data_IF_003269601541
#
_entry.id   IF_003269601541
#
_cell.length_a   1.000
_cell.length_b   1.000
_cell.length_c   1.000
_cell.angle_alpha   90.00
_cell.angle_beta   90.00
_cell.angle_gamma   90.00
#
_symmetry.space_group_name_H-M   'P 1'
#
loop_
_entity.id
_entity.type
_entity.pdbx_description
1 polymer ?
#
# COMPACT_ATOMS: atom_id res chain seq x y z
N UNK A 1 -6.03 20.57 -21.19
CA UNK A 1 -7.30 19.81 -21.29
C UNK A 1 -6.54 18.45 -21.07
N UNK A 2 -5.88 18.28 -21.51
CA UNK A 2 -5.04 16.80 -21.11
C UNK A 2 -4.10 16.53 -20.02
N UNK A 3 -3.67 17.53 -19.66
CA UNK A 3 -2.53 17.72 -18.30
C UNK A 3 -3.44 17.88 -17.36
N UNK A 4 -4.55 18.51 -17.37
CA UNK A 4 -5.65 18.46 -16.34
C UNK A 4 -5.98 17.42 -15.65
N UNK A 5 -6.59 16.64 -17.03
CA UNK A 5 -7.31 14.94 -16.78
C UNK A 5 -6.55 13.96 -15.96
N UNK A 6 -5.14 14.55 -16.29
CA UNK A 6 -4.06 13.36 -15.76
C UNK A 6 -3.74 14.14 -14.10
N UNK A 7 -3.78 15.07 -13.88
CA UNK A 7 -3.55 15.86 -12.50
C UNK A 7 -4.98 14.99 -11.98
N UNK A 8 -6.03 15.16 -12.46
CA UNK A 8 -7.47 14.79 -11.93
C UNK A 8 -7.44 13.25 -11.35
N UNK A 9 -6.76 12.51 -12.22
CA UNK A 9 -6.76 10.88 -12.26
C UNK A 9 -5.60 10.87 -11.34
N UNK A 10 -4.90 11.27 -11.62
CA UNK A 10 -3.73 10.93 -9.71
C UNK A 10 -4.01 11.28 -8.98
N UNK A 11 -4.36 12.72 -8.54
CA UNK A 11 -5.43 12.77 -6.95
C UNK A 11 -6.21 11.66 -6.85
N UNK A 12 -7.14 11.39 -7.57
CA UNK A 12 -8.10 10.76 -7.08
C UNK A 12 -7.53 9.31 -6.85
N UNK A 13 -6.23 8.73 -7.73
CA UNK A 13 -5.22 7.66 -6.94
C UNK A 13 -4.42 7.61 -5.52
N UNK A 14 -4.21 8.70 -5.48
CA UNK A 14 -3.48 9.58 -3.99
C UNK A 14 -4.67 9.70 -3.09
N UNK A 15 -5.73 9.84 -3.12
CA UNK A 15 -7.05 9.45 -2.38
C UNK A 15 -6.75 7.98 -2.07
N UNK A 16 -7.52 7.14 -3.13
CA UNK A 16 -7.70 5.97 -2.64
C UNK A 16 -6.82 5.56 -1.92
N UNK A 17 -5.36 5.20 -2.65
CA UNK A 17 -4.39 5.03 -1.67
C UNK A 17 -4.14 5.23 -0.04
N UNK A 18 -4.46 6.43 0.32
CA UNK A 18 -4.66 7.28 1.37
C UNK A 18 -6.08 7.11 2.43
N UNK A 19 -7.08 6.86 1.57
CA UNK A 19 -7.91 6.04 2.37
C UNK A 19 -7.77 4.65 3.17
N UNK A 20 -7.16 3.47 1.93
CA UNK A 20 -6.53 2.35 2.33
C UNK A 20 -5.74 2.16 3.50
N UNK A 21 -4.71 3.23 3.38
CA UNK A 21 -3.50 3.30 4.45
C UNK A 21 -4.31 3.85 6.11
N UNK A 22 -5.00 4.10 5.80
CA UNK A 22 -6.00 4.66 7.01
C UNK A 22 -6.78 3.81 7.36
N UNK A 23 -7.68 3.01 6.32
CA UNK A 23 -8.26 1.73 6.66
C UNK A 23 -7.75 -0.04 7.17
N UNK A 24 -6.19 0.28 6.50
CA UNK A 24 -5.15 -0.48 7.85
C UNK A 24 -4.72 0.05 9.04
N UNK A 25 -4.44 0.71 8.72
CA UNK A 25 -3.69 1.71 9.79
C UNK A 25 -4.97 1.24 11.46
N UNK A 26 -6.90 1.80 11.12
CA UNK A 26 -7.37 1.15 11.83
C UNK A 26 -7.92 0.08 12.06
N UNK A 27 -7.40 -1.20 11.00
CA UNK A 27 -7.58 -2.47 11.59
C UNK A 27 -6.38 -2.81 12.34
N UNK A 28 -5.25 -2.57 12.32
CA UNK A 28 -3.82 -2.52 13.22
C UNK A 28 -4.54 -2.32 14.55
N UNK A 29 -4.87 -1.20 15.12
CA UNK A 29 -5.51 -0.82 16.07
C UNK A 29 -6.37 -1.38 16.90
N UNK A 30 -7.42 -2.30 15.54
CA UNK A 30 -8.69 -2.76 16.40
C UNK A 30 -7.64 -4.49 16.38
N UNK A 31 -6.87 -5.31 16.02
CA UNK A 31 -6.26 -6.11 16.34
C UNK A 31 -5.33 -5.89 17.67
N UNK A 32 -4.72 -5.06 17.65
CA UNK A 32 -4.50 -4.55 19.15
C UNK A 32 -4.79 -4.41 20.23
N UNK A 33 -6.37 -3.58 20.07
CA UNK A 33 -6.83 -4.23 21.48
C UNK A 33 -7.53 -5.18 21.42
N UNK A 34 -7.71 -6.10 20.54
CA UNK A 34 -8.18 -7.53 20.92
C UNK A 34 -6.74 -8.53 21.53
N UNK A 35 -5.48 -8.10 21.02
CA UNK A 35 -4.60 -8.72 21.98
C UNK A 35 -4.78 -7.92 23.33
N UNK A 36 -4.71 -6.66 23.68
CA UNK A 36 -4.45 -6.50 24.98
C UNK A 36 -5.88 -7.19 26.18
N UNK A 37 -7.38 -7.30 25.51
CA UNK A 37 -8.40 -8.34 26.14
C UNK A 37 -8.54 -9.11 25.99
N UNK A 38 -7.19 -10.40 24.72
CA UNK A 38 -6.77 -11.64 25.33
C UNK A 38 -5.66 -11.50 26.69
N UNK A 39 -4.47 -10.85 26.78
CA UNK A 39 -3.79 -10.96 27.72
C UNK A 39 -4.18 -10.50 29.02
N UNK A 40 -5.01 -9.11 29.24
CA UNK A 40 -5.85 -9.05 30.68
C UNK A 40 -6.90 -9.94 31.03
N UNK A 41 -7.14 -11.19 30.23
CA UNK A 41 -7.63 -12.58 30.86
C UNK A 41 -6.58 -13.41 30.94
N UNK A 42 -5.92 -13.27 30.22
CA UNK A 42 -4.98 -14.70 30.74
C UNK A 42 -4.14 -14.54 32.21
N UNK A 43 -3.84 -12.75 32.07
CA UNK A 43 -3.53 -13.01 34.20
C UNK A 43 -5.00 -13.20 34.97
N UNK A 44 -6.40 -13.21 34.10
CA UNK A 44 -7.25 -13.30 35.45
C UNK A 44 -8.06 -14.36 35.41
N UNK A 45 -7.43 -15.23 35.06
CA UNK A 45 -8.19 -16.53 34.52
C UNK A 45 -8.12 -17.29 35.94
N UNK A 46 -9.01 -17.16 36.73
CA UNK A 46 -10.05 -18.40 37.83
C UNK A 46 -11.38 -17.94 37.72
N UNK A 47 -12.13 -18.54 36.65
CA UNK A 47 -13.30 -19.22 36.32
C UNK A 47 -13.84 -19.75 35.28
N UNK A 48 -14.29 -21.03 35.16
CA UNK A 48 -14.35 -21.75 33.93
C UNK A 48 -15.27 -21.51 33.20
N UNK A 49 -16.35 -21.22 33.71
CA UNK A 49 -18.12 -20.20 33.40
C UNK A 49 -18.11 -19.03 32.78
N UNK A 50 -17.00 -18.23 32.86
CA UNK A 50 -17.26 -16.96 32.11
C UNK A 50 -16.34 -17.06 30.73
N UNK A 51 -15.05 -18.51 30.82
CA UNK A 51 -14.79 -18.76 29.41
C UNK A 51 -14.90 -18.50 28.37
N UNK A 52 -16.43 -19.97 28.34
CA UNK A 52 -16.91 -19.96 26.90
C UNK A 52 -17.46 -18.89 26.29
N UNK A 53 -18.12 -18.00 26.86
CA UNK A 53 -19.02 -16.90 26.69
C UNK A 53 -18.44 -15.66 26.01
N UNK A 54 -17.11 -15.46 26.86
CA UNK A 54 -16.13 -14.46 26.29
C UNK A 54 -15.24 -14.75 24.98
N UNK A 55 -14.76 -16.25 25.01
CA UNK A 55 -14.12 -16.77 23.59
C UNK A 55 -15.29 -16.62 23.23
N UNK A 56 -16.47 -17.11 22.89
CA UNK A 56 -17.68 -16.55 21.60
C UNK A 56 -17.44 -15.23 21.32
N UNK A 57 -17.42 -14.21 22.56
CA UNK A 57 -17.62 -12.45 22.09
C UNK A 57 -16.22 -12.46 21.10
N UNK A 58 -14.90 -12.76 21.28
CA UNK A 58 -13.84 -12.92 20.74
C UNK A 58 -13.19 -13.31 19.48
N UNK A 59 -14.32 -14.24 19.01
CA UNK A 59 -14.46 -14.97 18.43
C UNK A 59 -15.49 -14.13 17.08
N UNK A 60 -16.57 -13.87 17.09
CA UNK A 60 -17.04 -13.19 16.49
C UNK A 60 -16.83 -11.40 16.08
N UNK A 61 -16.07 -11.40 17.16
CA UNK A 61 -14.84 -10.04 16.96
C UNK A 61 -14.18 -10.31 15.34
N UNK A 62 -13.63 -11.49 15.63
CA UNK A 62 -12.18 -12.13 14.56
C UNK A 62 -13.03 -12.11 13.62
N UNK A 63 -13.86 -12.46 13.36
CA UNK A 63 -14.54 -13.34 12.27
C UNK A 63 -15.37 -11.70 11.47
N UNK A 64 -15.70 -10.61 12.20
CA UNK A 64 -15.82 -9.52 11.60
C UNK A 64 -15.12 -8.75 11.36
N UNK A 65 -13.30 -8.78 11.94
CA UNK A 65 -12.55 -8.37 11.18
C UNK A 65 -11.95 -9.03 10.40
N UNK A 66 -12.27 -10.29 10.17
CA UNK A 66 -12.04 -11.02 8.84
C UNK A 66 -12.13 -10.66 7.86
N UNK A 67 -13.96 -10.60 7.67
CA UNK A 67 -14.64 -10.08 6.85
C UNK A 67 -14.37 -8.26 6.12
N UNK A 68 -14.38 -7.09 7.20
CA UNK A 68 -14.02 -6.20 6.99
C UNK A 68 -12.48 -6.02 6.65
N UNK A 69 -11.20 -7.15 6.39
CA UNK A 69 -10.16 -7.33 5.86
C UNK A 69 -10.26 -7.43 4.43
N UNK A 70 -11.05 -8.31 4.10
CA UNK A 70 -11.66 -8.92 2.67
C UNK A 70 -12.33 -7.80 2.01
N UNK A 71 -13.31 -7.37 2.30
CA UNK A 71 -13.48 -6.48 2.08
C UNK A 71 -12.77 -5.30 1.40
N UNK A 72 -11.89 -4.43 2.24
CA UNK A 72 -10.87 -3.75 2.09
C UNK A 72 -9.67 -4.22 0.86
N UNK A 73 -9.41 -5.57 1.19
CA UNK A 73 -8.70 -6.62 -0.17
C UNK A 73 -9.60 -6.24 -1.00
N UNK A 74 -10.27 -6.52 -1.30
CA UNK A 74 -11.16 -6.50 -2.34
C UNK A 74 -10.93 -5.07 -3.36
N UNK A 75 -11.04 -3.65 -2.25
CA UNK A 75 -11.20 -2.82 -2.93
C UNK A 75 -9.54 -2.40 -3.32
N UNK A 76 -8.35 -3.02 -2.49
CA UNK A 76 -7.13 -2.60 -2.62
C UNK A 76 -7.22 -2.99 -4.45
N UNK A 77 -7.74 -4.28 -4.55
CA UNK A 77 -7.62 -5.03 -6.05
C UNK A 77 -8.60 -4.31 -7.10
N UNK A 78 -9.54 -3.98 -6.87
CA UNK A 78 -10.98 -3.15 -7.94
C UNK A 78 -9.68 -1.64 -7.80
N UNK A 79 -9.14 -1.68 -6.86
CA UNK A 79 -8.22 -0.11 -7.15
C UNK A 79 -7.15 -0.03 -7.72
N UNK A 80 -6.16 -1.31 -7.85
CA UNK A 80 -4.93 -1.57 -8.60
C UNK A 80 -5.13 -1.90 -10.59
N UNK A 81 -6.90 -2.82 -10.50
CA UNK A 81 -6.81 -3.06 -11.70
C UNK A 81 -7.72 -1.97 -12.43
N UNK A 82 -8.15 -1.19 -11.76
CA UNK A 82 -8.66 0.26 -12.10
C UNK A 82 -7.42 1.09 -12.61
N UNK A 83 -6.31 1.50 -12.03
CA UNK A 83 -5.26 2.02 -11.98
C UNK A 83 -3.95 1.43 -12.64
N UNK A 84 -4.15 0.23 -12.88
CA UNK A 84 -2.78 -0.28 -13.43
C UNK A 84 -1.89 0.59 -15.19
N UNK A 85 -3.65 0.80 -16.01
CA UNK A 85 -3.18 1.34 -17.46
C UNK A 85 -2.77 3.25 -16.69
N UNK A 86 -3.16 3.31 -15.86
CA UNK A 86 -3.09 4.60 -15.76
C UNK A 86 -1.49 4.92 -15.05
N UNK A 87 -1.16 3.96 -14.18
CA UNK A 87 0.35 3.64 -13.66
C UNK A 87 1.26 3.56 -14.48
N UNK A 88 1.18 2.48 -15.64
CA UNK A 88 1.81 2.37 -16.94
C UNK A 88 2.04 3.06 -17.77
N UNK A 89 0.97 4.24 -17.60
CA UNK A 89 1.56 5.26 -19.11
C UNK A 89 2.09 6.51 -17.78
N UNK A 90 1.75 6.72 -16.38
CA UNK A 90 2.78 7.18 -15.83
C UNK A 90 4.27 7.28 -16.02
N UNK A 91 4.54 5.80 -15.68
CA UNK A 91 5.80 4.93 -15.62
C UNK A 91 6.69 5.50 -17.14
N UNK A 92 5.74 5.14 -18.01
CA UNK A 92 6.90 5.44 -19.39
C UNK A 92 6.34 6.89 -19.63
N UNK A 93 5.64 7.51 -19.53
CA UNK A 93 5.74 9.25 -19.59
C UNK A 93 6.95 9.58 -18.99
N UNK A 94 7.24 9.38 -17.07
CA UNK A 94 8.34 9.97 -16.70
C UNK A 94 9.44 9.31 -16.88
N UNK A 95 9.91 7.72 -18.00
CA UNK A 95 10.53 7.22 -18.25
C UNK A 95 11.29 8.10 -19.78
N UNK A 96 10.31 8.76 -20.27
CA UNK A 96 10.51 9.20 -21.70
C UNK A 96 10.49 10.68 -21.61
N UNK A 97 10.15 11.25 -20.59
CA UNK A 97 10.94 12.78 -19.96
C UNK A 97 12.19 12.66 -19.30
N UNK A 98 13.07 11.93 -18.70
CA UNK A 98 14.11 11.60 -18.07
C UNK A 98 15.04 11.16 -19.15
N UNK A 99 14.39 10.32 -20.23
CA UNK A 99 15.53 10.44 -20.79
C UNK A 99 15.48 11.45 -21.70
N UNK A 100 14.64 12.06 -22.47
CA UNK A 100 14.45 12.97 -23.26
C UNK A 100 15.88 14.76 -22.43
N UNK A 101 15.28 14.63 -21.17
CA UNK A 101 15.91 15.76 -20.31
C UNK A 101 17.86 15.21 -19.98
N UNK A 102 17.73 13.81 -20.12
CA UNK A 102 19.59 13.46 -19.72
C UNK A 102 19.82 14.28 -21.54
N UNK A 103 19.17 13.51 -22.51
CA UNK A 103 19.87 13.77 -23.77
C UNK A 103 20.12 14.98 -24.48
N UNK A 104 19.02 16.21 -23.85
CA UNK A 104 18.80 17.56 -23.68
C UNK A 104 20.15 18.10 -22.99
N UNK A 105 20.40 17.53 -21.82
CA UNK A 105 21.50 17.66 -20.84
C UNK A 105 23.04 17.48 -21.66
N UNK A 106 23.20 16.82 -22.08
CA UNK A 106 24.51 15.79 -23.03
C UNK A 106 24.82 17.05 -23.76
N UNK A 107 23.60 16.85 -24.69
CA UNK A 107 23.61 17.87 -25.88
C UNK A 107 24.12 19.67 -25.50
N UNK A 108 23.49 20.04 -24.44
CA UNK A 108 24.55 21.00 -23.90
C UNK A 108 25.67 21.31 -23.70
N UNK A 109 25.90 20.23 -22.97
CA UNK A 109 27.41 20.12 -22.54
C UNK A 109 28.10 19.83 -23.85
N UNK A 110 27.97 19.05 -24.79
CA UNK A 110 28.52 19.05 -26.28
C UNK A 110 28.60 20.30 -27.27
N UNK A 111 28.05 21.09 -26.62
CA UNK A 111 27.37 22.50 -27.82
C UNK A 111 26.58 22.99 -26.81
N UNK A 112 27.37 24.20 -26.60
CA UNK A 112 27.18 24.98 -25.42
C UNK A 112 25.84 26.38 -26.10
N UNK A 113 27.27 26.88 -27.58
CA UNK A 113 26.45 27.95 -28.08
C UNK A 113 25.29 28.10 -28.69
N UNK A 114 24.58 26.76 -28.52
CA UNK A 114 22.85 26.74 -29.50
C UNK A 114 22.03 27.10 -28.80
N UNK A 115 21.66 28.63 -28.67
CA UNK A 115 20.46 29.34 -28.95
C UNK A 115 19.10 28.78 -28.23
N UNK A 116 18.97 27.68 -29.44
CA UNK A 116 17.94 26.59 -29.48
C UNK A 116 17.89 25.65 -27.93
N UNK A 117 19.02 24.95 -28.16
CA UNK A 117 19.04 24.47 -26.88
C UNK A 117 18.74 24.72 -25.49
N UNK A 118 19.43 25.89 -25.38
CA UNK A 118 19.07 26.82 -23.82
C UNK A 118 17.43 26.93 -24.04
N UNK A 119 16.73 27.37 -25.17
CA UNK A 119 15.06 27.78 -25.24
C UNK A 119 14.46 26.86 -24.96
N UNK A 120 14.64 25.35 -25.30
CA UNK A 120 14.03 24.06 -24.98
C UNK A 120 14.79 23.38 -23.81
N UNK A 121 15.65 23.61 -23.30
CA UNK A 121 16.27 22.94 -21.81
C UNK A 121 16.22 23.91 -20.47
N UNK A 122 15.84 24.94 -20.73
CA UNK A 122 15.32 25.57 -19.29
C UNK A 122 14.08 25.75 -18.80
N UNK A 123 13.12 25.85 -19.81
CA UNK A 123 11.63 25.39 -19.54
C UNK A 123 11.20 23.93 -19.21
N UNK A 124 12.13 23.24 -19.92
CA UNK A 124 11.71 21.46 -19.70
C UNK A 124 12.25 21.13 -18.55
N UNK A 125 13.23 21.47 -17.29
CA UNK A 125 13.87 21.43 -16.10
C UNK A 125 13.22 21.35 -15.38
N UNK A 126 11.70 22.29 -15.29
CA UNK A 126 10.80 22.44 -13.79
C UNK A 126 10.05 21.06 -14.13
N UNK A 127 9.11 21.12 -15.25
CA UNK A 127 8.15 20.15 -15.42
C UNK A 127 8.26 18.50 -15.22
N UNK A 128 10.12 18.38 -15.58
CA UNK A 128 10.83 17.07 -15.25
C UNK A 128 10.97 16.95 -13.94
N UNK A 129 11.22 18.21 -12.70
CA UNK A 129 11.41 17.45 -12.24
C UNK A 129 10.23 17.39 -10.78
N UNK A 130 9.08 17.59 -11.71
CA UNK A 130 7.97 18.08 -11.15
C UNK A 130 7.36 16.39 -11.16
N UNK A 131 7.56 15.80 -12.42
CA UNK A 131 7.27 14.58 -13.04
C UNK A 131 7.96 13.48 -12.00
N UNK A 132 8.60 13.74 -11.56
CA UNK A 132 9.91 12.67 -10.79
C UNK A 132 9.59 12.62 -9.42
N UNK A 133 9.43 14.09 -8.88
CA UNK A 133 9.02 14.12 -7.39
C UNK A 133 7.74 13.73 -7.07
N UNK A 134 6.74 13.53 -8.35
CA UNK A 134 5.84 12.78 -8.42
C UNK A 134 5.58 11.42 -8.07
N UNK A 135 6.49 10.25 -8.90
CA UNK A 135 6.53 9.40 -9.15
C UNK A 135 7.10 8.84 -7.87
N UNK A 136 7.95 9.20 -7.20
CA UNK A 136 8.59 9.10 -5.85
C UNK A 136 7.74 9.15 -5.33
N UNK A 137 6.59 9.81 -4.83
CA UNK A 137 6.02 9.99 -3.88
C UNK A 137 4.71 9.31 -4.17
N UNK A 138 4.34 8.79 -5.62
CA UNK A 138 3.47 7.55 -5.67
C UNK A 138 4.06 6.18 -4.95
N UNK A 139 5.83 6.02 -5.38
CA UNK A 139 6.34 5.06 -4.93
C UNK A 139 5.99 4.67 -3.55
N UNK A 140 5.98 6.20 -3.03
CA UNK A 140 6.67 5.58 -1.39
C UNK A 140 5.30 5.49 -0.64
N UNK A 141 4.20 6.11 -1.02
CA UNK A 141 2.60 5.66 -0.89
C UNK A 141 2.01 4.50 -0.47
N UNK A 142 2.93 3.63 -1.98
CA UNK A 142 2.02 2.29 -2.56
C UNK A 142 3.30 1.25 -1.17
N UNK A 143 4.52 1.66 -1.37
CA UNK A 143 5.32 0.76 0.01
C UNK A 143 4.78 1.19 0.87
N UNK A 144 4.81 2.43 2.03
CA UNK A 144 4.03 2.86 2.90
C UNK A 144 2.70 1.65 3.22
N UNK A 145 1.94 1.47 2.53
CA UNK A 145 0.64 0.84 2.41
C UNK A 145 0.90 -0.29 2.35
N UNK A 146 1.77 -0.92 1.49
CA UNK A 146 2.07 -2.99 1.62
C UNK A 146 2.75 -3.11 3.09
N UNK A 147 3.62 -1.84 3.15
CA UNK A 147 4.31 -2.40 4.55
C UNK A 147 3.16 -2.14 5.71
N UNK A 148 2.10 -1.46 5.81
CA UNK A 148 0.62 -1.32 6.48
C UNK A 148 0.66 -2.74 6.61
N UNK A 149 0.00 -3.02 5.52
CA UNK A 149 -0.46 -4.32 5.29
C UNK A 149 0.15 -5.37 5.52
N UNK A 150 1.48 -5.33 5.59
CA UNK A 150 2.21 -6.72 6.11
C UNK A 150 2.22 -7.10 7.61
N UNK A 151 2.22 -5.85 8.06
CA UNK A 151 2.50 -5.44 9.59
C UNK A 151 1.01 -6.24 10.43
N UNK A 152 -0.11 -6.37 9.32
CA UNK A 152 -1.33 -6.94 10.26
C UNK A 152 -0.57 -8.19 9.95
N UNK A 153 -0.28 -9.10 9.61
CA UNK A 153 0.26 -10.51 9.54
C UNK A 153 0.86 -10.99 10.57
N UNK A 154 1.97 -9.85 10.87
CA UNK A 154 2.34 -10.42 12.09
C UNK A 154 1.87 -9.56 13.50
N UNK A 155 1.60 -8.85 13.60
CA UNK A 155 0.47 -8.81 14.75
C UNK A 155 -0.47 -9.36 14.70
N UNK A 156 -1.15 -10.21 13.57
CA UNK A 156 -2.47 -11.45 14.25
C UNK A 156 -1.34 -12.75 14.47
N UNK A 157 -0.63 -12.66 13.55
CA UNK A 157 0.43 -14.01 14.51
C UNK A 157 0.80 -13.70 15.69
N UNK A 158 1.10 -12.84 16.06
CA UNK A 158 2.48 -12.95 17.51
C UNK A 158 0.96 -12.65 18.49
N UNK A 159 -0.16 -11.80 18.04
CA UNK A 159 -1.47 -11.89 18.90
C UNK A 159 -2.08 -13.52 19.66
N UNK A 160 -2.14 -14.09 18.65
CA UNK A 160 -3.02 -15.11 18.78
C UNK A 160 -1.99 -16.64 18.14
N UNK A 161 -0.70 -16.75 18.46
CA UNK A 161 -0.33 -17.54 18.28
C UNK A 161 -0.03 -18.18 19.94
N UNK A 162 -0.23 -18.21 21.12
CA UNK A 162 0.05 -18.21 22.46
C UNK A 162 -2.03 -18.84 22.83
N UNK A 163 -2.45 -18.52 22.45
CA UNK A 163 -3.75 -18.75 22.55
C UNK A 163 -4.47 -20.08 22.79
N UNK A 164 -4.63 -21.10 24.01
CA UNK A 164 -4.76 -22.16 24.14
C UNK A 164 -5.84 -22.63 23.75
N UNK A 165 -7.12 -22.02 22.99
CA UNK A 165 -8.64 -22.01 22.52
C UNK A 165 -8.07 -22.66 21.07
N UNK A 166 -8.80 -24.01 20.59
CA UNK A 166 -8.58 -24.62 19.72
C UNK A 166 -9.45 -24.09 18.36
N UNK A 167 -10.42 -23.39 18.78
CA UNK A 167 -10.92 -22.34 17.36
C UNK A 167 -10.60 -21.25 17.50
N UNK A 168 -9.98 -20.53 18.19
CA UNK A 168 -9.87 -19.25 17.87
C UNK A 168 -8.58 -19.20 17.22
N UNK A 169 -7.84 -20.21 17.37
CA UNK A 169 -6.44 -20.48 16.52
C UNK A 169 -6.84 -20.84 15.15
N UNK A 170 -7.74 -22.28 15.10
CA UNK A 170 -7.94 -22.17 13.70
C UNK A 170 -9.02 -20.98 12.81
N UNK A 171 -9.41 -20.16 13.77
CA UNK A 171 -10.11 -18.49 12.71
C UNK A 171 -9.03 -17.79 12.45
N UNK A 172 -7.83 -17.21 13.27
CA UNK A 172 -6.65 -16.76 13.19
C UNK A 172 -5.96 -17.74 11.77
N UNK A 173 -5.83 -18.54 12.02
CA UNK A 173 -4.73 -19.06 11.02
C UNK A 173 -5.57 -19.25 9.97
N UNK A 174 -7.15 -19.61 9.42
CA UNK A 174 -8.14 -18.91 8.42
C UNK A 174 -7.36 -17.82 8.03
N UNK A 175 -7.43 -16.55 8.67
CA UNK A 175 -7.34 -15.26 8.44
C UNK A 175 -6.07 -15.01 8.17
N UNK A 176 -4.42 -15.58 8.35
CA UNK A 176 -3.28 -15.76 8.18
C UNK A 176 -3.64 -16.21 7.01
N UNK A 177 -4.29 -17.40 6.74
CA UNK A 177 -4.02 -18.08 5.18
C UNK A 177 -4.34 -17.20 4.16
N UNK A 178 -5.89 -16.27 4.67
CA UNK A 178 -6.22 -15.03 3.06
C UNK A 178 -5.14 -14.03 2.97
N UNK A 179 -4.92 -13.53 4.45
CA UNK A 179 -3.92 -12.76 4.13
C UNK A 179 -2.49 -12.75 3.24
N UNK A 180 -2.09 -14.11 3.61
CA UNK A 180 -1.00 -14.71 2.63
C UNK A 180 -1.48 -15.30 1.21
N UNK A 181 -3.01 -15.71 1.18
CA UNK A 181 -3.07 -15.82 -0.44
C UNK A 181 -3.27 -14.90 -1.21
N UNK A 182 -3.29 -13.76 -0.33
CA UNK A 182 -4.43 -12.77 -0.86
C UNK A 182 -3.17 -11.59 -0.43
N UNK A 183 -2.16 -11.56 -1.46
CA UNK A 183 -1.00 -10.71 -1.24
C UNK A 183 -0.78 -9.09 -1.89
N UNK A 184 -1.70 -8.35 -0.52
CA UNK A 184 -1.95 -6.59 -0.94
C UNK A 184 -0.84 -6.02 -1.44
N UNK A 185 -0.53 -6.81 -1.98
CA UNK A 185 0.61 -5.69 -2.84
C UNK A 185 0.23 -5.12 -3.95
N UNK A 186 0.58 -4.08 -4.27
CA UNK A 186 -0.06 -2.76 -4.97
C UNK A 186 0.90 -3.08 -6.62
N UNK A 187 0.19 -3.75 -7.41
CA UNK A 187 0.80 -4.19 -8.37
C UNK A 187 0.68 -4.02 -10.03
N UNK A 188 1.87 -3.12 -10.86
CA UNK A 188 1.11 -2.70 -12.09
C UNK A 188 1.47 -4.14 -13.07
N UNK A 189 0.87 -5.36 -13.08
CA UNK A 189 0.72 -6.52 -13.60
C UNK A 189 2.45 -7.15 -14.06
N UNK A 190 3.36 -6.35 -14.50
CA UNK A 190 4.48 -6.63 -14.67
C UNK A 190 5.47 -5.89 -13.67
N UNK A 191 5.21 -4.94 -13.23
CA UNK A 191 5.83 -4.12 -12.24
C UNK A 191 5.24 -4.36 -10.40
N UNK A 192 5.76 -4.38 -9.65
CA UNK A 192 5.72 -4.08 -8.39
C UNK A 192 6.24 -2.98 -8.16
N UNK A 193 5.03 -1.97 -7.62
CA UNK A 193 5.69 -0.97 -6.97
C UNK A 193 5.78 -0.63 -5.60
N UNK A 194 7.57 -1.16 -5.71
CA UNK A 194 8.28 -0.90 -4.62
C UNK A 194 9.26 -0.28 -4.93
N UNK A 195 10.08 -0.05 -3.76
CA UNK A 195 11.54 0.95 -3.69
C UNK A 195 12.27 0.32 -4.83
N UNK A 196 12.19 -1.05 -5.28
CA UNK A 196 13.15 -2.07 -6.16
C UNK A 196 12.66 -1.16 -7.46
N UNK A 197 11.55 -1.09 -7.36
CA UNK A 197 11.39 -0.19 -9.43
C UNK A 197 12.54 1.52 -9.45
N UNK A 198 12.54 1.39 -8.22
CA UNK A 198 12.96 2.97 -8.47
C UNK A 198 14.81 3.10 -8.57
N UNK A 199 15.65 1.58 -8.44
CA UNK A 199 16.30 1.11 -8.29
C UNK A 199 16.72 0.20 -10.23
N UNK A 200 15.62 0.45 -10.45
CA UNK A 200 16.20 -0.69 -11.74
C UNK A 200 15.96 0.67 -13.39
N UNK A 201 16.15 1.96 -12.73
CA UNK A 201 16.52 3.15 -13.51
C UNK A 201 17.56 3.67 -13.15
#
# INVERSE_FOLDING_TARGET
MYALLIGIVDMLYINCVWVLKVCFKKLNKCIYKLKKLQFDNDLRAETIVHHGQKNSLLLIKLKHLEEKHLEISDVVQLVNDTFIIHIIVLVITTFTTITFNLYFFLLKIYSPETENIKLWFIPNIAPAFYFFIKFVMIIWICESTTNEAKKIKWILYDAFSDTTDPMVRREVHLFSLQIMHRDNKFTAKTFDMNSVLLGQF
#
